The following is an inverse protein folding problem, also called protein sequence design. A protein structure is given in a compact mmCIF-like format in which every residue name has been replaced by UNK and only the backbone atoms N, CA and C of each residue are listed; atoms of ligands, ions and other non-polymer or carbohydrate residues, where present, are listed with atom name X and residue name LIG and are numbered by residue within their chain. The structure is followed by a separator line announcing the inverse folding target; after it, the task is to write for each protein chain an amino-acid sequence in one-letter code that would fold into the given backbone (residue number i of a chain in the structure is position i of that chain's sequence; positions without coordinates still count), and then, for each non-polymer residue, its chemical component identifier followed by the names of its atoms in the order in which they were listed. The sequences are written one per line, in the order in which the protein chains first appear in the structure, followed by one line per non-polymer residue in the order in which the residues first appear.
data_IF_013817812045
#
_entry.id   IF_013817812045
#
_cell.length_a   1.000
_cell.length_b   1.000
_cell.length_c   1.000
_cell.angle_alpha   90.00
_cell.angle_beta   90.00
_cell.angle_gamma   90.00
#
_symmetry.space_group_name_H-M   'P 1'
#
loop_
_entity.id
_entity.type
_entity.pdbx_description
1 polymer ?
#
# COMPACT_ATOMS: atom_id res chain seq x y z
N UNK A 1 -0.82 2.04 24.42
CA UNK A 1 -1.22 1.48 23.28
C UNK A 1 -0.16 0.49 22.64
N UNK A 2 -0.74 -1.04 22.63
CA UNK A 2 0.72 -1.72 22.37
C UNK A 2 1.42 -1.32 21.14
N UNK A 3 2.93 -1.56 20.59
CA UNK A 3 3.25 -1.41 19.47
C UNK A 3 2.88 -1.98 18.68
N UNK A 4 2.40 -3.71 18.75
CA UNK A 4 1.35 -4.07 17.67
C UNK A 4 0.31 -3.50 17.23
N UNK A 5 -0.94 -3.17 18.04
CA UNK A 5 -1.51 -1.89 17.62
C UNK A 5 -1.56 -1.04 16.62
N UNK A 6 -0.11 0.18 17.30
CA UNK A 6 -0.01 1.01 16.91
C UNK A 6 0.79 0.44 15.24
N UNK A 7 1.47 -0.29 14.98
CA UNK A 7 2.23 -0.54 13.96
C UNK A 7 1.02 -1.48 12.83
N UNK A 8 0.11 -1.97 13.34
CA UNK A 8 -1.07 -2.33 12.26
C UNK A 8 -2.19 -1.03 11.76
N UNK A 9 -2.26 0.14 12.35
CA UNK A 9 -2.90 1.22 12.61
C UNK A 9 -2.15 2.15 11.64
N UNK A 10 -0.44 2.09 11.23
CA UNK A 10 0.27 2.40 10.63
C UNK A 10 0.31 2.09 9.33
N UNK A 11 0.39 0.82 9.68
CA UNK A 11 0.23 0.08 7.87
C UNK A 11 -1.63 -0.10 7.35
N UNK A 12 -2.33 0.21 7.83
CA UNK A 12 -4.04 0.44 7.07
C UNK A 12 -3.68 1.66 6.69
N UNK A 13 -3.20 3.26 7.70
CA UNK A 13 -3.47 4.26 7.17
C UNK A 13 -2.25 4.70 6.17
N UNK A 14 -0.78 4.08 6.25
CA UNK A 14 0.14 4.43 5.52
C UNK A 14 0.65 3.59 4.42
N UNK A 15 0.08 2.39 4.11
CA UNK A 15 0.05 1.64 3.17
C UNK A 15 1.05 0.30 3.92
N UNK A 16 1.21 -0.76 2.94
CA UNK A 16 2.10 -1.91 3.26
C UNK A 16 3.43 -1.24 3.58
N UNK A 17 4.45 -2.02 4.68
CA UNK A 17 5.63 -1.90 5.09
C UNK A 17 5.87 -0.58 5.98
N UNK A 18 4.72 0.60 5.79
CA UNK A 18 4.93 1.57 7.13
C UNK A 18 5.13 1.07 8.31
N UNK A 19 4.03 0.21 8.80
CA UNK A 19 4.28 -0.74 9.78
C UNK A 19 5.63 -0.81 10.42
N UNK A 20 6.00 -1.93 9.64
CA UNK A 20 7.63 -2.20 9.23
C UNK A 20 8.30 -1.85 9.89
N UNK A 21 8.43 -0.05 9.10
CA UNK A 21 9.66 0.73 9.50
C UNK A 21 9.55 1.31 10.74
N UNK A 22 8.20 1.09 11.37
CA UNK A 22 7.85 1.24 12.92
C UNK A 22 8.40 0.86 13.83
N UNK A 23 8.39 -0.69 13.65
CA UNK A 23 9.15 -2.03 13.79
C UNK A 23 10.27 -2.29 13.95
N UNK A 24 11.21 -1.18 13.16
CA UNK A 24 12.34 -1.38 12.90
C UNK A 24 12.86 -2.19 11.81
N UNK A 25 12.01 -2.98 11.23
CA UNK A 25 11.94 -3.81 9.96
C UNK A 25 12.19 -3.45 8.65
N UNK A 26 13.61 -2.61 8.42
CA UNK A 26 13.41 -1.51 7.55
C UNK A 26 13.88 -2.77 6.05
N UNK A 27 14.69 -3.53 5.97
CA UNK A 27 14.49 -4.86 4.48
C UNK A 27 12.39 -5.30 4.52
N UNK A 28 12.29 -5.78 5.45
CA UNK A 28 10.72 -6.22 5.00
C UNK A 28 9.79 -4.60 4.53
N UNK A 29 10.12 -3.59 5.06
CA UNK A 29 9.29 -2.32 5.37
C UNK A 29 9.30 -1.88 3.94
N UNK A 30 10.79 -1.95 3.45
CA UNK A 30 10.90 -1.32 1.74
C UNK A 30 10.70 -2.18 0.98
N UNK A 31 10.70 -3.63 0.95
CA UNK A 31 10.16 -4.46 0.17
C UNK A 31 8.87 -4.40 0.08
N UNK A 32 7.95 -4.36 1.19
CA UNK A 32 6.64 -4.17 1.07
C UNK A 32 6.58 -2.34 -0.19
N UNK A 33 6.94 -1.77 0.50
CA UNK A 33 6.59 -0.33 -0.03
C UNK A 33 7.57 -0.25 -1.44
N UNK A 34 8.31 -0.63 -2.03
CA UNK A 34 8.99 -1.25 -3.56
C UNK A 34 7.89 -1.96 -3.79
N UNK A 35 7.23 -3.00 -3.85
CA UNK A 35 5.92 -3.65 -4.28
C UNK A 35 4.57 -3.10 -4.59
N UNK A 36 4.75 -1.95 -3.51
CA UNK A 36 3.31 -1.20 -4.13
C UNK A 36 3.50 0.00 -4.99
N UNK A 37 4.90 0.35 -4.83
CA UNK A 37 4.95 1.50 -5.69
C UNK A 37 5.16 0.85 -6.83
N UNK A 38 6.04 -0.21 -7.46
CA UNK A 38 5.30 -1.10 -8.65
C UNK A 38 4.03 -1.12 -9.23
N UNK A 39 3.31 -1.60 -8.12
CA UNK A 39 1.73 -1.51 -8.86
C UNK A 39 1.34 -0.33 -9.38
N UNK A 40 1.70 0.68 -8.25
CA UNK A 40 1.06 2.20 -8.27
C UNK A 40 1.66 2.89 -9.78
N UNK A 41 3.34 2.44 -9.63
CA UNK A 41 3.51 2.98 -11.36
C UNK A 41 2.70 1.96 -12.46
N UNK A 42 3.14 1.02 -12.17
CA UNK A 42 2.40 0.36 -13.29
C UNK A 42 0.82 0.86 -13.73
N UNK A 43 0.22 0.54 -12.99
CA UNK A 43 -1.46 1.08 -12.83
C UNK A 43 -1.08 2.43 -13.86
N UNK A 44 -0.38 3.79 -12.92
CA UNK A 44 0.03 4.94 -13.55
C UNK A 44 0.64 4.59 -15.27
N UNK A 45 1.45 3.90 -15.01
CA UNK A 45 1.28 3.82 -16.79
C UNK A 45 0.49 3.53 -17.58
N UNK A 46 -0.67 2.57 -16.92
CA UNK A 46 -1.95 2.08 -17.53
C UNK A 46 -2.95 3.25 -17.98
N UNK A 47 -2.84 3.91 -17.38
CA UNK A 47 -3.87 5.22 -17.20
C UNK A 47 -3.26 6.18 -17.94
N UNK A 48 -1.79 6.71 -17.91
CA UNK A 48 -1.79 7.56 -18.83
C UNK A 48 -1.13 6.86 -20.46
N UNK A 49 -1.08 5.68 -20.54
CA UNK A 49 -0.83 4.84 -22.04
C UNK A 49 -2.26 4.96 -22.65
N UNK A 50 -3.85 5.58 -21.66
CA UNK A 50 -5.20 5.44 -22.28
C UNK A 50 -5.07 7.14 -22.79
N UNK A 51 -4.54 8.34 -22.17
CA UNK A 51 -4.86 9.50 -22.11
C UNK A 51 -4.04 10.06 -23.52
N UNK A 52 -4.95 10.27 -24.78
CA UNK A 52 -4.63 11.06 -25.88
C UNK A 52 -4.45 12.40 -25.93
N UNK A 53 -3.07 12.81 -26.66
CA UNK A 53 -2.70 14.29 -26.68
C UNK A 53 -3.87 15.14 -26.37
N UNK A 54 -4.85 15.04 -27.29
CA UNK A 54 -6.24 15.15 -27.43
C UNK A 54 -7.02 16.13 -26.32
N UNK A 55 -6.62 15.01 -25.32
CA UNK A 55 -7.75 14.73 -24.00
C UNK A 55 -7.44 15.92 -23.04
N UNK A 56 -6.17 15.95 -23.16
CA UNK A 56 -5.15 16.73 -22.15
C UNK A 56 -5.78 18.49 -22.22
N UNK A 57 -5.70 18.87 -23.47
CA UNK A 57 -6.72 20.09 -23.78
C UNK A 57 -8.48 20.29 -23.53
N UNK A 58 -9.00 19.71 -23.85
CA UNK A 58 -10.50 19.75 -23.77
C UNK A 58 -11.11 18.58 -22.77
N UNK A 59 -10.58 18.02 -21.52
CA UNK A 59 -11.71 17.04 -20.64
C UNK A 59 -10.55 17.63 -19.24
N UNK A 60 -11.40 17.41 -18.12
CA UNK A 60 -10.81 17.36 -16.87
C UNK A 60 -10.31 15.85 -16.71
N UNK A 61 -8.67 16.05 -16.63
CA UNK A 61 -8.54 14.91 -15.83
C UNK A 61 -9.16 13.69 -14.93
N UNK A 62 -10.18 14.72 -14.40
CA UNK A 62 -10.84 13.54 -13.37
C UNK A 62 -11.87 12.85 -14.10
N UNK A 63 -12.11 13.06 -15.85
CA UNK A 63 -13.18 12.41 -16.09
C UNK A 63 -12.59 11.57 -17.26
N UNK A 64 -11.34 11.59 -17.48
CA UNK A 64 -10.71 10.73 -18.65
C UNK A 64 -10.44 9.58 -17.20
N UNK A 65 -9.78 9.78 -16.31
CA UNK A 65 -9.72 8.96 -15.13
C UNK A 65 -11.27 7.83 -14.75
N UNK A 66 -11.87 8.49 -15.13
CA UNK A 66 -13.83 8.36 -14.16
C UNK A 66 -14.12 7.15 -15.82
N UNK A 67 -13.46 7.75 -17.00
CA UNK A 67 -13.70 6.85 -17.87
C UNK A 67 -12.97 5.80 -18.15
N UNK A 68 -11.69 5.76 -18.14
CA UNK A 68 -10.69 4.61 -17.85
C UNK A 68 -11.27 3.48 -16.82
N UNK A 69 -11.43 3.73 -15.49
CA UNK A 69 -11.94 3.54 -14.43
C UNK A 69 -13.85 2.28 -14.78
N UNK A 70 -14.76 3.03 -15.72
CA UNK A 70 -15.71 2.43 -16.34
C UNK A 70 -15.36 1.63 -17.37
N UNK A 71 -14.35 1.67 -18.34
CA UNK A 71 -13.87 0.87 -19.20
C UNK A 71 -13.10 0.09 -19.32
N UNK A 72 -12.10 -0.39 -17.95
CA UNK A 72 -11.46 -1.57 -17.48
C UNK A 72 -11.41 -2.29 -16.24
N UNK A 73 -13.11 -2.38 -15.85
CA UNK A 73 -13.51 -2.79 -14.31
C UNK A 73 -12.62 -3.81 -14.03
N UNK A 74 -12.61 -4.74 -15.11
CA UNK A 74 -11.76 -5.94 -14.70
C UNK A 74 -10.31 -5.86 -13.78
N UNK A 75 -9.18 -5.03 -14.56
CA UNK A 75 -8.12 -4.51 -14.89
C UNK A 75 -8.21 -3.73 -13.34
N UNK A 76 -8.70 -2.76 -13.37
CA UNK A 76 -9.04 -1.94 -11.96
C UNK A 76 -9.29 -2.93 -10.88
N UNK A 77 -10.48 -3.81 -11.16
CA UNK A 77 -10.15 -5.12 -9.88
C UNK A 77 -9.05 -6.01 -9.61
N UNK A 78 -8.48 -6.18 -10.58
CA UNK A 78 -6.60 -7.00 -10.41
C UNK A 78 -5.90 -5.83 -9.60
N UNK A 79 -5.85 -5.19 -9.92
CA UNK A 79 -5.01 -3.99 -8.81
C UNK A 79 -5.49 -4.07 -7.60
N UNK A 80 -6.33 -3.99 -7.29
CA UNK A 80 -7.57 -4.02 -5.80
C UNK A 80 -7.39 -5.05 -5.16
N UNK A 81 -7.01 -5.94 -5.53
CA UNK A 81 -7.05 -7.33 -5.36
C UNK A 81 -5.57 -7.32 -4.82
N UNK A 82 -4.48 -7.00 -5.74
CA UNK A 82 -2.98 -7.24 -5.66
C UNK A 82 -2.59 -6.55 -4.35
N UNK A 83 -3.39 -5.42 -4.25
CA UNK A 83 -3.00 -4.08 -3.46
C UNK A 83 -3.70 -4.39 -2.01
N UNK A 84 -5.09 -4.83 -1.72
CA UNK A 84 -5.71 -6.00 -0.72
C UNK A 84 -4.61 -6.85 -0.14
N UNK A 85 -3.92 -7.64 -1.05
CA UNK A 85 -3.12 -9.16 -0.72
C UNK A 85 -1.91 -8.76 -0.01
N UNK A 86 -1.32 -7.56 -1.02
CA UNK A 86 0.12 -6.72 -0.18
C UNK A 86 -0.79 -6.22 1.21
N UNK A 87 -1.85 -5.36 1.65
CA UNK A 87 -1.64 -4.99 2.38
C UNK A 87 -1.77 -6.27 4.13
N UNK A 88 -2.77 -7.12 3.68
CA UNK A 88 -3.38 -7.99 4.35
C UNK A 88 -2.11 -9.26 4.42
N UNK A 89 -0.70 -9.15 3.72
CA UNK A 89 -0.12 -9.70 4.16
C UNK A 89 0.96 -9.21 4.93
N UNK A 90 0.74 -7.54 4.86
CA UNK A 90 1.44 -7.16 5.48
C UNK A 90 1.35 -7.15 6.85
N UNK A 91 -0.28 -6.48 7.57
CA UNK A 91 -0.83 -6.78 8.52
C UNK A 91 -0.82 -8.43 9.49
N UNK A 92 -1.04 -9.34 8.60
CA UNK A 92 -0.35 -10.93 9.00
C UNK A 92 0.94 -10.75 9.56
N UNK A 93 1.95 -10.57 8.60
CA UNK A 93 3.48 -10.55 9.13
C UNK A 93 3.65 -9.52 10.25
N UNK A 94 2.87 -8.58 10.83
CA UNK A 94 3.15 -7.81 12.03
C UNK A 94 2.59 -8.56 12.79
N UNK A 95 1.25 -8.82 12.70
CA UNK A 95 0.60 -9.89 13.98
C UNK A 95 1.38 -11.26 14.48
N UNK A 96 2.00 -11.73 13.20
CA UNK A 96 2.86 -13.16 13.56
C UNK A 96 4.30 -12.23 14.27
N UNK A 97 4.77 -11.55 13.74
CA UNK A 97 5.67 -11.17 14.36
C UNK A 97 5.55 -10.65 15.68
N UNK A 98 5.32 -9.83 15.98
CA UNK A 98 4.98 -9.34 17.55
C UNK A 98 4.24 -10.94 18.29
N UNK A 99 3.08 -11.46 18.20
CA UNK A 99 3.44 -12.79 18.66
C UNK A 99 4.52 -13.35 18.45
N UNK A 100 5.39 -13.81 18.24
CA UNK A 100 6.56 -14.69 18.37
C UNK A 100 7.74 -14.06 19.00
N UNK A 101 7.66 -12.25 19.41
CA UNK A 101 8.57 -11.96 19.94
C UNK A 101 7.87 -10.61 21.02
N UNK A 102 7.30 -11.47 21.72
CA UNK A 102 6.69 -10.34 23.08
C UNK A 102 7.43 -9.71 23.61
N UNK A 103 8.62 -9.43 23.71
CA UNK A 103 9.26 -8.75 24.35
C UNK A 103 9.74 -7.21 23.21
N UNK A 104 9.12 -7.54 22.25
CA UNK A 104 9.37 -6.44 20.94
C UNK A 104 7.89 -5.65 21.67
N UNK A 105 7.26 -5.82 22.22
CA UNK A 105 5.47 -5.50 22.51
C UNK A 105 5.72 -4.44 23.86
N UNK A 106 6.88 -4.40 24.83
CA UNK A 106 7.01 -4.07 25.45
C UNK A 106 7.47 -2.18 25.02
N UNK A 107 6.68 -1.42 26.34
CA UNK A 107 7.60 0.12 25.86
C UNK A 107 8.94 0.58 25.77
N UNK A 108 9.99 0.74 25.12
CA UNK A 108 11.32 1.12 25.72
C UNK A 108 11.38 1.67 27.07
N UNK A 109 11.30 1.51 28.01
CA UNK A 109 11.89 2.05 29.24
C UNK A 109 12.92 3.07 28.90
N UNK A 110 12.24 4.67 29.54
CA UNK A 110 13.42 5.48 29.13
C UNK A 110 14.64 5.08 30.02
N UNK A 111 15.64 5.49 29.46
CA UNK A 111 16.86 5.56 30.16
C UNK A 111 16.99 6.41 31.28
#
# INVERSE_FOLDING_TARGET
MTKKVVATIITILLGPGAGHLYLRKFKKGALLIAAGLMIAVHMAIKIAGAIKPADISAESMANIIQEFYRNNPRLILSYDILLAALWSYAIVDILVFMKNNPAANEPEKPA
#
